data_IF_574791604163
#
_entry.id   IF_574791604163
#
_cell.length_a   1.000
_cell.length_b   1.000
_cell.length_c   1.000
_cell.angle_alpha   90.00
_cell.angle_beta   90.00
_cell.angle_gamma   90.00
#
_symmetry.space_group_name_H-M   'P 1'
#
loop_
_entity.id
_entity.type
_entity.pdbx_description
1 polymer ?
#
# COMPACT_ATOMS: atom_id res chain seq x y z
N UNK A 1 2.89 14.98 -7.55
CA UNK A 1 3.99 14.26 -7.47
C UNK A 1 3.24 12.89 -8.00
N UNK A 2 4.07 12.26 -8.56
CA UNK A 2 3.64 10.82 -8.97
C UNK A 2 3.09 9.65 -8.40
N UNK A 3 3.44 9.91 -6.88
CA UNK A 3 2.09 8.87 -6.03
C UNK A 3 0.62 9.72 -5.82
N UNK A 4 0.34 10.80 -6.09
CA UNK A 4 -1.03 11.52 -5.65
C UNK A 4 -1.73 10.99 -7.12
N UNK A 5 -0.97 10.57 -8.08
CA UNK A 5 -1.63 9.98 -9.52
C UNK A 5 -1.92 8.68 -9.35
N UNK A 6 -0.88 8.33 -8.91
CA UNK A 6 -1.10 6.78 -8.57
C UNK A 6 -2.03 6.69 -7.45
N UNK A 7 -2.04 6.82 -6.72
CA UNK A 7 -3.31 7.11 -5.37
C UNK A 7 -4.82 7.31 -6.23
N UNK A 8 -4.86 8.28 -6.77
CA UNK A 8 -5.91 8.60 -7.46
C UNK A 8 -6.19 7.31 -8.03
N UNK A 9 -5.87 6.83 -9.05
CA UNK A 9 -5.75 5.95 -9.89
C UNK A 9 -5.97 4.18 -9.05
N UNK A 10 -6.02 4.33 -7.78
CA UNK A 10 -5.79 3.22 -7.19
C UNK A 10 -7.63 3.44 -6.53
N UNK A 11 -8.27 4.56 -6.42
CA UNK A 11 -9.39 4.88 -5.85
C UNK A 11 -10.16 4.68 -6.97
N UNK A 12 -9.60 5.12 -8.55
CA UNK A 12 -10.63 4.92 -9.33
C UNK A 12 -10.81 3.52 -9.73
N UNK A 13 -10.20 2.97 -9.58
CA UNK A 13 -10.03 1.57 -10.15
C UNK A 13 -10.96 0.71 -9.03
N UNK A 14 -10.95 1.36 -7.96
CA UNK A 14 -11.95 0.84 -6.85
C UNK A 14 -13.24 1.09 -7.26
N UNK A 15 -13.58 2.13 -7.70
CA UNK A 15 -14.98 3.26 -8.21
C UNK A 15 -15.54 1.93 -9.65
N UNK A 16 -14.46 2.15 -10.61
CA UNK A 16 -15.23 1.42 -11.54
C UNK A 16 -15.65 -0.10 -11.73
N UNK A 17 -14.56 -0.77 -9.84
CA UNK A 17 -14.56 -2.43 -10.00
C UNK A 17 -16.38 -2.39 -8.81
N UNK A 18 -16.81 -1.52 -8.30
CA UNK A 18 -18.36 -0.92 -7.76
C UNK A 18 -17.63 -1.67 -6.13
N UNK A 19 -16.17 -0.90 -5.72
CA UNK A 19 -15.66 -1.58 -4.84
C UNK A 19 -15.86 -2.87 -4.19
N UNK A 20 -15.77 -3.84 -5.95
CA UNK A 20 -15.66 -5.09 -5.80
C UNK A 20 -14.18 -5.73 -5.06
N UNK A 21 -14.10 -6.83 -4.85
CA UNK A 21 -12.47 -7.81 -5.02
C UNK A 21 -11.05 -7.50 -4.14
N UNK A 22 -11.17 -6.38 -3.28
CA UNK A 22 -10.42 -5.57 -2.54
C UNK A 22 -8.74 -5.90 -2.71
N UNK A 23 -8.23 -6.56 -2.16
CA UNK A 23 -6.39 -6.90 -2.81
C UNK A 23 -6.89 -8.52 -2.49
N UNK A 24 -6.24 -9.32 -3.79
CA UNK A 24 -6.79 -10.22 -4.30
C UNK A 24 -5.70 -11.14 -3.49
N UNK A 25 -4.48 -10.27 -3.06
CA UNK A 25 -3.67 -11.61 -2.51
C UNK A 25 -4.01 -11.02 -0.63
N UNK A 26 -4.06 -10.00 -0.44
CA UNK A 26 -4.98 -9.82 1.17
C UNK A 26 -6.16 -10.86 1.23
N UNK A 27 -6.89 -11.08 0.36
CA UNK A 27 -8.09 -11.47 0.89
C UNK A 27 -8.14 -13.19 0.71
N UNK A 28 -6.68 -14.02 0.04
CA UNK A 28 -6.26 -15.08 0.30
C UNK A 28 -5.08 -14.96 1.18
N UNK A 29 -4.96 -14.17 1.98
CA UNK A 29 -3.56 -14.03 3.02
C UNK A 29 -3.80 -14.54 4.06
N UNK A 30 -5.43 -14.33 4.42
CA UNK A 30 -5.84 -14.60 5.72
C UNK A 30 -7.09 -15.76 5.75
N UNK A 31 -6.95 -16.58 4.51
CA UNK A 31 -7.55 -17.76 5.01
C UNK A 31 -6.65 -18.91 5.19
N UNK A 32 -5.46 -18.63 4.58
CA UNK A 32 -4.15 -19.30 3.56
C UNK A 32 -2.71 -18.90 5.09
N UNK A 33 -2.33 -18.33 6.26
CA UNK A 33 -1.42 -17.34 6.19
C UNK A 33 -1.27 -18.94 8.12
N UNK A 34 -2.64 -19.10 8.53
CA UNK A 34 -2.37 -20.01 9.48
C UNK A 34 -2.79 -21.85 9.38
N UNK A 35 -2.78 -22.02 8.23
CA UNK A 35 -3.20 -23.30 7.62
C UNK A 35 -2.44 -23.89 6.26
N UNK A 36 -1.34 -23.16 5.67
CA UNK A 36 -0.58 -23.37 4.66
C UNK A 36 0.82 -22.48 4.93
N UNK A 37 1.81 -23.45 5.55
CA UNK A 37 3.15 -22.50 5.12
C UNK A 37 3.48 -22.32 3.46
N UNK A 38 3.63 -22.90 2.98
CA UNK A 38 3.99 -22.93 1.50
C UNK A 38 2.95 -21.54 0.98
N UNK A 39 1.95 -21.74 1.22
CA UNK A 39 0.80 -20.58 -0.01
C UNK A 39 1.01 -19.71 1.40
N UNK A 40 1.18 -19.29 2.18
CA UNK A 40 1.92 -18.06 3.70
C UNK A 40 3.38 -17.62 2.63
N UNK A 41 4.06 -18.12 2.48
CA UNK A 41 5.58 -18.10 2.26
C UNK A 41 5.57 -17.49 0.53
N UNK A 42 4.42 -17.79 -0.50
CA UNK A 42 4.17 -17.43 -1.96
C UNK A 42 3.15 -15.88 -1.88
N UNK A 43 2.97 -15.88 -0.90
CA UNK A 43 1.81 -14.76 -0.57
C UNK A 43 3.27 -13.68 -0.02
N UNK A 44 3.82 -14.02 1.15
CA UNK A 44 4.63 -13.21 1.69
C UNK A 44 5.47 -12.24 0.21
N UNK A 45 6.03 -13.59 -0.75
CA UNK A 45 7.03 -13.13 -1.65
C UNK A 45 6.54 -12.27 -2.47
N UNK A 46 5.50 -12.63 -3.19
CA UNK A 46 4.06 -10.94 -3.67
C UNK A 46 4.19 -9.83 -3.24
N UNK A 47 4.18 -10.04 -1.99
CA UNK A 47 4.19 -8.56 -1.48
C UNK A 47 5.60 -8.08 -1.47
N UNK A 48 6.85 -8.78 -0.97
CA UNK A 48 7.91 -7.97 -0.96
C UNK A 48 8.04 -7.72 -2.01
N UNK A 49 7.79 -8.08 -3.47
CA UNK A 49 7.83 -7.89 -4.75
C UNK A 49 7.54 -6.17 -5.16
N UNK A 50 6.07 -6.61 -4.72
CA UNK A 50 5.36 -5.24 -4.78
C UNK A 50 6.11 -3.85 -3.28
N UNK A 51 6.20 -4.38 -2.38
CA UNK A 51 6.88 -3.43 -1.65
C UNK A 51 8.15 -3.02 -2.31
N UNK A 52 9.19 -3.37 -2.26
CA UNK A 52 10.07 -3.43 -3.31
C UNK A 52 10.43 -2.18 -4.29
N UNK A 53 9.03 -1.88 -5.29
CA UNK A 53 8.76 -0.51 -5.87
C UNK A 53 8.70 0.58 -4.78
N UNK A 54 8.02 0.35 -3.92
CA UNK A 54 7.70 1.43 -3.01
C UNK A 54 9.12 2.24 -2.34
N UNK A 55 10.24 0.71 -1.81
CA UNK A 55 11.21 1.16 -1.55
C UNK A 55 12.09 1.85 -2.72
N UNK A 56 12.14 1.58 -3.52
CA UNK A 56 13.26 2.18 -4.06
C UNK A 56 12.98 3.32 -4.52
N UNK A 57 11.10 3.70 -5.29
CA UNK A 57 10.87 4.65 -5.32
C UNK A 57 11.63 6.10 -3.76
N UNK A 58 11.02 5.37 -2.46
CA UNK A 58 11.39 6.17 -1.28
C UNK A 58 13.03 6.56 -1.35
N UNK A 59 13.87 5.44 -1.43
CA UNK A 59 15.43 5.26 -1.22
C UNK A 59 15.42 6.61 -2.46
N UNK A 60 15.35 6.39 -3.72
CA UNK A 60 15.56 7.10 -4.69
C UNK A 60 14.79 8.66 -4.06
N UNK A 61 13.70 8.94 -4.05
CA UNK A 61 13.38 10.55 -2.79
C UNK A 61 14.64 10.78 -1.96
N UNK A 62 14.81 10.28 -0.74
CA UNK A 62 15.92 10.37 0.07
C UNK A 62 17.60 11.04 -0.35
N UNK A 63 17.75 10.08 -1.23
CA UNK A 63 19.12 10.53 -2.65
C UNK A 63 18.99 11.20 -3.29
N UNK A 64 17.96 11.74 -3.57
CA UNK A 64 18.17 13.38 -4.39
C UNK A 64 17.19 14.22 -3.24
N UNK A 65 17.68 14.13 -1.90
CA UNK A 65 17.17 14.92 -0.46
C UNK A 65 15.53 15.43 -0.80
N UNK A 66 14.91 14.64 -1.36
CA UNK A 66 13.02 14.89 -1.04
C UNK A 66 12.85 14.19 0.21
N UNK A 67 13.09 13.35 0.95
CA UNK A 67 12.91 12.80 2.24
C UNK A 67 14.38 13.29 3.52
N UNK A 68 13.99 13.45 4.43
CA UNK A 68 14.88 13.77 5.54
C UNK A 68 16.07 12.76 5.26
N UNK A 69 17.36 13.44 5.77
CA UNK A 69 18.22 11.65 5.83
C UNK A 69 18.21 11.12 6.89
N UNK A 70 17.01 11.41 8.25
CA UNK A 70 16.93 10.23 9.18
C UNK A 70 15.20 9.12 8.95
N UNK A 71 14.93 9.61 7.76
CA UNK A 71 13.67 9.05 7.29
C UNK A 71 14.30 7.79 6.58
N UNK A 72 13.69 6.50 7.10
CA UNK A 72 13.75 5.05 6.75
C UNK A 72 12.65 4.82 5.39
N UNK A 73 13.46 4.62 4.74
CA UNK A 73 12.49 4.20 3.22
C UNK A 73 11.96 3.08 3.28
N UNK A 74 12.18 1.90 4.05
CA UNK A 74 11.68 0.67 4.15
C UNK A 74 10.57 0.69 5.49
N UNK A 75 11.00 1.20 6.23
CA UNK A 75 9.11 1.31 7.24
C UNK A 75 8.49 2.13 6.57
N UNK A 76 8.69 3.59 5.65
CA UNK A 76 7.91 3.80 5.17
C UNK A 76 7.15 3.10 3.92
N UNK A 77 7.75 2.43 3.52
CA UNK A 77 7.18 1.71 2.03
C UNK A 77 6.50 0.70 2.78
N UNK A 78 6.55 0.15 3.94
CA UNK A 78 5.98 -0.92 5.09
C UNK A 78 4.58 -0.45 5.35
N UNK A 79 4.90 0.86 6.12
CA UNK A 79 3.34 1.68 6.42
C UNK A 79 2.54 2.27 5.56
N UNK A 80 2.95 2.52 3.81
CA UNK A 80 2.33 2.99 3.05
C UNK A 80 1.70 1.72 2.45
N UNK A 81 2.21 0.10 2.35
CA UNK A 81 1.93 -1.11 1.84
C UNK A 81 0.50 -1.04 3.14
N UNK A 82 0.94 -1.28 4.36
CA UNK A 82 0.18 -1.68 5.37
C UNK A 82 -1.33 -0.85 5.30
N UNK A 83 -1.51 0.46 5.30
CA UNK A 83 -2.33 1.62 4.43
C UNK A 83 -3.38 1.06 3.53
N UNK A 84 -2.88 0.47 2.32
CA UNK A 84 -3.29 0.32 1.40
C UNK A 84 -3.86 -0.81 1.28
N UNK A 85 -3.33 -1.99 1.79
CA UNK A 85 -4.09 -3.13 2.13
C UNK A 85 -5.63 -2.98 3.31
N UNK A 86 -5.21 -2.62 4.36
CA UNK A 86 -6.44 -1.70 5.19
C UNK A 86 -7.40 -1.08 4.47
N UNK A 87 -6.99 -0.26 3.52
CA UNK A 87 -8.18 0.79 2.96
C UNK A 87 -8.77 -0.39 1.89
N UNK A 88 -8.60 -1.36 1.30
CA UNK A 88 -8.61 -2.26 0.09
C UNK A 88 -9.71 -3.07 0.87
N UNK A 89 -9.52 -3.71 2.46
CA UNK A 89 -10.14 -4.43 2.97
C UNK A 89 -11.46 -3.34 3.51
N UNK A 90 -11.07 -2.68 3.60
CA UNK A 90 -12.50 -1.97 3.68
C UNK A 90 -13.28 -1.44 3.09
N UNK A 91 -12.54 -0.94 1.83
CA UNK A 91 -13.91 -0.78 0.74
C UNK A 91 -14.27 -1.96 0.47
N UNK A 92 -14.08 -2.87 -0.25
CA UNK A 92 -14.23 -4.39 -0.08
C UNK A 92 -15.72 -4.71 1.12
N UNK A 93 -15.38 -4.32 1.88
CA UNK A 93 -16.37 -4.80 3.09
C UNK A 93 -17.53 -3.97 3.33
N UNK A 94 -16.97 -2.12 3.02
CA UNK A 94 -18.35 -1.27 3.07
C UNK A 94 -18.84 -0.94 1.54
N UNK A 95 -18.37 -1.38 0.80
CA UNK A 95 -18.63 -1.53 -0.60
C UNK A 95 -18.10 0.00 -0.85
N UNK A 96 -17.50 0.93 -0.45
CA UNK A 96 -17.40 2.33 -0.37
C UNK A 96 -15.55 2.80 -0.68
N UNK A 97 -15.39 3.44 -1.85
CA UNK A 97 -14.03 3.44 -2.19
C UNK A 97 -13.66 4.70 -1.71
N UNK A 98 -14.48 5.21 -0.51
CA UNK A 98 -13.71 6.58 0.36
C UNK A 98 -13.26 5.94 1.53
N UNK A 99 -13.38 4.63 1.85
CA UNK A 99 -12.46 3.77 2.36
C UNK A 99 -11.00 3.97 2.40
N UNK A 100 -10.44 3.75 1.17
CA UNK A 100 -9.28 3.38 0.57
C UNK A 100 -8.67 4.71 0.14
N UNK A 101 -9.98 6.01 0.10
CA UNK A 101 -8.99 7.50 -0.27
C UNK A 101 -8.41 7.80 1.01
N UNK A 102 -9.47 7.41 2.45
CA UNK A 102 -8.60 7.85 3.64
C UNK A 102 -7.56 7.10 3.71
N UNK A 103 -7.16 6.24 3.72
CA UNK A 103 -6.16 5.53 4.22
C UNK A 103 -4.97 5.62 3.15
N UNK A 104 -5.38 5.91 1.83
CA UNK A 104 -4.32 7.11 1.00
C UNK A 104 -3.80 8.16 1.25
N UNK A 105 -4.63 8.82 2.01
CA UNK A 105 -4.32 10.32 2.99
C UNK A 105 -3.74 9.93 3.41
N UNK A 106 -3.51 8.94 4.47
CA UNK A 106 -3.14 8.63 5.58
C UNK A 106 -1.41 8.44 5.45
N UNK A 107 -1.31 7.46 4.77
CA UNK A 107 -0.12 7.50 3.87
C UNK A 107 0.81 8.65 3.19
N UNK A 108 0.10 8.97 2.57
CA UNK A 108 0.56 10.22 2.36
C UNK A 108 0.94 11.22 3.30
N UNK A 109 0.07 11.72 4.84
CA UNK A 109 0.71 12.29 5.27
C UNK A 109 1.76 11.79 6.19
N UNK A 110 1.92 10.42 6.32
CA UNK A 110 3.06 10.13 6.93
C UNK A 110 4.20 10.32 6.04
N UNK A 111 4.19 10.21 4.95
CA UNK A 111 5.33 10.51 3.59
C UNK A 111 5.72 11.90 3.63
N UNK A 112 4.77 12.68 4.21
CA UNK A 112 4.86 14.46 4.11
C UNK A 112 6.22 15.00 5.49
N UNK A 113 5.09 14.07 6.58
CA UNK A 113 6.43 14.27 7.78
C UNK A 113 7.27 13.53 7.34
N UNK A 114 7.88 13.06 6.35
CA UNK A 114 9.29 12.17 6.01
C UNK A 114 9.90 13.35 5.20
N UNK A 115 9.40 14.43 4.19
CA UNK A 115 9.98 14.87 3.82
C UNK A 115 11.26 16.45 4.24
N UNK A 116 11.86 16.42 3.38
CA UNK A 116 13.22 17.66 3.75
C UNK A 116 12.55 18.76 3.54
#
# INVERSE_FOLDING_TARGET
MGIDRWFDAMVQHQIGRQACGGCPIGSLAGQVAERDPDARAAIAVGLDRWEAHLRDGLAGMRTHGKLRKDADPAALATATMASIQGGLLLTQIRRDPHQLRIALNAARNNLRLAAA
#
